data_IF_875227895729
#
_entry.id   IF_875227895729
#
_cell.length_a   1.000
_cell.length_b   1.000
_cell.length_c   1.000
_cell.angle_alpha   90.00
_cell.angle_beta   90.00
_cell.angle_gamma   90.00
#
_symmetry.space_group_name_H-M   'P 1'
#
loop_
_entity.id
_entity.type
_entity.pdbx_description
1 polymer ?
#
# COMPACT_ATOMS: atom_id res chain seq x y z
N UNK A 1 -7.79 -3.44 11.48
CA UNK A 1 -7.70 -2.71 10.27
C UNK A 1 -6.55 -3.59 9.25
N UNK A 2 -6.55 -4.27 8.73
CA UNK A 2 -5.45 -4.96 7.90
C UNK A 2 -4.58 -3.98 7.09
N UNK A 3 -3.40 -3.99 7.23
CA UNK A 3 -2.44 -3.60 5.93
C UNK A 3 -2.45 -3.52 3.94
N UNK A 4 -3.70 -3.41 3.70
CA UNK A 4 -4.30 -3.83 2.39
C UNK A 4 -4.57 -2.19 1.80
N UNK A 5 -4.30 -2.25 0.37
CA UNK A 5 -5.30 -0.95 -0.13
C UNK A 5 -5.01 -1.85 -1.26
N UNK A 6 -6.46 -1.78 -2.42
CA UNK A 6 -6.91 -2.31 -3.51
C UNK A 6 -7.28 -1.27 -4.37
N UNK A 7 -7.12 -1.37 -5.82
CA UNK A 7 -7.30 -0.25 -6.47
C UNK A 7 -8.79 -1.48 -7.50
N UNK A 8 -9.91 -0.68 -7.60
CA UNK A 8 -10.94 -1.27 -8.56
C UNK A 8 -10.59 0.06 -10.00
N UNK A 9 -11.32 -0.07 -10.75
CA UNK A 9 -12.15 0.92 -11.79
C UNK A 9 -12.82 1.72 -11.48
N UNK A 10 -13.56 2.13 -10.03
CA UNK A 10 -14.03 3.02 -9.53
C UNK A 10 -13.42 3.52 -8.28
N UNK A 11 -13.21 2.79 -7.59
CA UNK A 11 -12.47 3.65 -5.98
C UNK A 11 -11.29 2.77 -5.88
N UNK A 12 -10.95 3.45 -4.56
CA UNK A 12 -9.68 2.89 -3.88
C UNK A 12 -10.67 2.46 -2.34
N UNK A 13 -9.91 0.77 -2.40
CA UNK A 13 -10.59 -0.02 -0.63
C UNK A 13 -9.24 -0.09 0.13
N UNK A 14 -9.38 0.08 1.17
CA UNK A 14 -8.49 0.26 2.36
C UNK A 14 -8.81 -0.97 3.51
N UNK A 15 -8.13 -1.64 4.05
CA UNK A 15 -8.15 -2.88 5.14
C UNK A 15 -9.30 -3.74 4.77
N UNK A 16 -10.06 -3.94 5.48
CA UNK A 16 -10.95 -5.18 5.53
C UNK A 16 -11.68 -5.40 4.29
N UNK A 17 -11.97 -4.40 3.31
CA UNK A 17 -12.24 -3.93 2.13
C UNK A 17 -11.31 -4.91 1.22
N UNK A 18 -10.45 -4.24 1.28
CA UNK A 18 -8.82 -4.62 0.43
C UNK A 18 -8.87 -6.07 0.47
N UNK A 19 -8.66 -6.16 1.61
CA UNK A 19 -8.28 -7.99 2.14
C UNK A 19 -9.54 -9.08 1.66
N UNK A 20 -10.47 -8.86 1.62
CA UNK A 20 -12.11 -9.51 1.17
C UNK A 20 -11.88 -9.82 -0.13
N UNK A 21 -11.28 -8.73 -0.76
CA UNK A 21 -11.43 -9.33 -2.40
C UNK A 21 -10.00 -9.99 -3.04
N UNK A 22 -9.17 -9.57 -2.10
CA UNK A 22 -7.65 -9.97 -2.73
C UNK A 22 -7.45 -11.09 -3.53
N UNK A 23 -8.46 -12.35 -3.45
CA UNK A 23 -8.68 -13.26 -4.22
C UNK A 23 -9.24 -13.36 -5.78
N UNK A 24 -10.22 -12.04 -5.62
CA UNK A 24 -11.00 -11.30 -6.99
C UNK A 24 -9.74 -10.51 -7.60
N UNK A 25 -8.96 -10.00 -7.12
CA UNK A 25 -8.28 -8.68 -7.75
C UNK A 25 -6.73 -8.22 -7.45
N UNK A 26 -6.08 -9.89 -7.32
CA UNK A 26 -4.73 -9.85 -6.91
C UNK A 26 -3.65 -8.43 -7.36
N UNK A 27 -3.85 -8.66 -8.36
CA UNK A 27 -3.06 -7.89 -9.03
C UNK A 27 -2.85 -6.34 -8.75
N UNK A 28 -4.20 -5.59 -8.44
CA UNK A 28 -4.15 -4.65 -7.95
C UNK A 28 -4.67 -4.66 -6.82
N UNK A 29 -4.28 -5.46 -5.49
CA UNK A 29 -4.34 -5.35 -3.99
C UNK A 29 -2.79 -5.47 -3.56
N UNK A 30 -3.06 -4.65 -3.12
CA UNK A 30 -1.12 -4.25 -2.38
C UNK A 30 -1.45 -4.82 -0.90
N UNK A 31 -0.42 -5.55 -0.51
CA UNK A 31 -0.05 -5.35 0.80
C UNK A 31 1.10 -5.74 0.63
N UNK A 32 1.84 -5.82 2.22
CA UNK A 32 3.49 -6.13 2.33
C UNK A 32 4.11 -4.75 2.02
N UNK A 33 3.51 -3.53 1.77
CA UNK A 33 4.35 -2.59 1.25
C UNK A 33 5.54 -2.14 2.33
N UNK A 34 5.37 -2.19 3.37
CA UNK A 34 6.35 -2.13 4.82
C UNK A 34 7.66 -2.58 4.37
N UNK A 35 7.86 -3.57 3.59
CA UNK A 35 8.84 -4.57 3.24
C UNK A 35 10.09 -3.75 2.43
N UNK A 36 8.79 -2.97 1.54
CA UNK A 36 9.46 -2.27 0.24
C UNK A 36 10.06 -0.64 1.24
N UNK A 37 9.69 -0.38 2.08
CA UNK A 37 9.90 1.43 2.45
C UNK A 37 11.48 1.30 2.82
N UNK A 38 12.26 2.51 2.33
CA UNK A 38 13.76 2.49 2.24
C UNK A 38 14.45 2.06 2.03
N UNK A 39 14.09 0.94 1.11
CA UNK A 39 15.01 -0.23 0.23
C UNK A 39 14.88 0.11 -0.85
N UNK A 40 16.05 -0.19 -1.80
CA UNK A 40 16.07 -0.04 -3.61
C UNK A 40 16.11 -1.35 -3.91
N UNK A 41 14.95 -0.93 -5.50
CA UNK A 41 14.55 -2.20 -6.16
C UNK A 41 15.53 -3.22 -6.61
N UNK A 42 16.71 -2.69 -6.39
CA UNK A 42 17.88 -4.31 -6.73
C UNK A 42 18.22 -4.69 -5.64
N UNK A 43 17.78 -4.41 -4.36
CA UNK A 43 17.88 -5.25 -3.33
C UNK A 43 17.85 -6.79 -3.41
N UNK A 44 18.40 -7.70 -3.31
CA UNK A 44 18.34 -9.09 -3.52
C UNK A 44 17.05 -9.08 -2.49
N UNK A 45 16.73 -8.77 -1.47
CA UNK A 45 15.62 -9.08 -0.47
C UNK A 45 14.41 -8.63 -1.12
N UNK A 46 14.68 -7.73 -2.10
CA UNK A 46 13.02 -6.99 -2.36
C UNK A 46 12.65 -7.90 -3.92
N UNK A 47 14.08 -8.00 -4.45
CA UNK A 47 14.17 -9.02 -5.59
C UNK A 47 13.55 -10.32 -5.28
N UNK A 48 13.79 -11.00 -3.76
CA UNK A 48 13.20 -12.41 -3.55
C UNK A 48 11.56 -11.97 -2.92
N UNK A 49 11.56 -11.10 -2.17
CA UNK A 49 9.84 -10.88 -2.13
C UNK A 49 9.08 -10.57 -3.35
N UNK A 50 9.70 -10.06 -4.18
CA UNK A 50 8.78 -9.53 -5.66
C UNK A 50 8.13 -10.54 -5.82
N UNK A 51 8.87 -11.99 -5.88
CA UNK A 51 8.64 -13.33 -6.15
C UNK A 51 7.22 -13.78 -6.17
N UNK A 52 7.17 -13.19 -4.63
CA UNK A 52 5.59 -13.75 -3.45
C UNK A 52 4.79 -13.18 -3.81
N UNK A 53 5.11 -11.85 -4.49
CA UNK A 53 3.18 -11.07 -4.94
C UNK A 53 2.92 -11.50 -6.39
N UNK A 54 1.58 -10.93 -6.40
CA UNK A 54 0.77 -10.60 -7.53
C UNK A 54 0.76 -9.74 -7.56
N UNK A 55 1.36 -8.57 -7.19
CA UNK A 55 1.12 -7.33 -7.86
C UNK A 55 2.51 -6.69 -8.38
N UNK A 56 2.65 -6.26 -9.37
CA UNK A 56 3.97 -5.76 -10.21
C UNK A 56 4.67 -4.47 -9.52
N UNK A 57 5.88 -4.52 -9.41
CA UNK A 57 6.75 -3.68 -8.92
C UNK A 57 8.22 -3.35 -9.49
N UNK A 58 8.42 -2.07 -10.26
CA UNK A 58 9.20 -1.64 -11.41
C UNK A 58 9.89 -0.85 -10.66
N UNK A 59 11.12 -0.39 -11.37
CA UNK A 59 12.04 0.83 -10.64
C UNK A 59 12.05 1.76 -11.72
N UNK A 60 11.59 2.58 -10.17
CA UNK A 60 11.76 4.29 -10.44
C UNK A 60 12.91 5.00 -10.35
N UNK A 61 12.92 6.39 -10.63
CA UNK A 61 13.77 7.28 -10.04
C UNK A 61 14.44 7.09 -9.19
N UNK A 62 16.19 6.99 -9.34
CA UNK A 62 16.99 6.68 -7.90
C UNK A 62 17.00 5.08 -7.48
N UNK A 63 16.30 3.96 -8.22
CA UNK A 63 16.60 2.85 -7.81
C UNK A 63 15.33 2.39 -6.71
N UNK A 64 14.31 3.53 -6.92
CA UNK A 64 13.31 3.64 -5.94
C UNK A 64 12.38 2.13 -6.37
N UNK A 65 12.16 1.17 -5.18
CA UNK A 65 10.66 0.19 -6.18
C UNK A 65 9.56 1.13 -6.42
N UNK A 66 8.69 1.10 -7.28
CA UNK A 66 7.15 1.73 -7.48
C UNK A 66 6.73 0.17 -7.69
N UNK A 67 5.28 0.46 -7.02
CA UNK A 67 4.19 -0.51 -7.24
C UNK A 67 3.23 -0.50 -8.15
N UNK A 68 2.78 -1.11 -9.38
CA UNK A 68 2.46 -0.79 -10.61
C UNK A 68 0.69 -1.15 -10.38
N UNK A 69 -0.09 -0.47 -10.45
CA UNK A 69 -1.56 -1.21 -10.16
C UNK A 69 -2.78 -0.52 -11.29
N UNK A 70 -3.63 -0.92 -11.66
CA UNK A 70 -4.10 -0.30 -12.81
C UNK A 70 -5.47 0.17 -11.72
N UNK A 71 -5.62 1.77 -11.83
CA UNK A 71 -6.69 2.61 -11.19
C UNK A 71 -7.57 3.40 -12.51
N UNK A 72 -8.96 3.19 -12.18
CA UNK A 72 -9.69 3.97 -13.43
C UNK A 72 -9.23 3.55 -14.61
N UNK A 73 -9.23 2.48 -14.82
CA UNK A 73 -8.79 2.36 -16.41
C UNK A 73 -7.39 2.33 -16.67
N UNK A 74 -6.59 3.09 -15.91
CA UNK A 74 -5.11 3.77 -16.46
C UNK A 74 -4.16 2.71 -15.43
N UNK A 75 -3.06 3.26 -16.07
CA UNK A 75 -1.64 2.42 -15.15
C UNK A 75 -1.60 3.31 -14.52
N UNK A 76 -0.81 2.93 -12.91
CA UNK A 76 -0.45 4.48 -12.31
C UNK A 76 0.79 3.46 -11.48
N UNK A 77 1.54 4.47 -10.96
CA UNK A 77 2.70 3.99 -10.14
C UNK A 77 2.56 4.28 -9.08
N UNK A 78 2.47 3.76 -7.49
CA UNK A 78 2.43 4.60 -6.42
C UNK A 78 4.03 3.98 -5.46
N UNK A 79 4.53 4.91 -4.77
CA UNK A 79 5.44 4.28 -3.91
C UNK A 79 5.27 3.58 -2.68
N UNK A 80 6.31 3.05 -1.79
CA UNK A 80 5.75 2.22 -0.68
C UNK A 80 5.36 3.01 0.25
N UNK A 81 5.82 4.14 -0.12
CA UNK A 81 5.25 5.37 1.54
C UNK A 81 3.67 5.63 1.11
N UNK A 82 3.80 6.06 -0.80
CA UNK A 82 2.08 6.48 -0.58
C UNK A 82 1.05 5.39 -0.65
N UNK A 83 1.32 4.19 -0.47
CA UNK A 83 0.63 2.91 -0.24
C UNK A 83 0.66 2.93 1.62
N UNK A 84 1.69 2.94 2.10
CA UNK A 84 1.79 3.32 3.79
C UNK A 84 0.61 4.39 3.93
N UNK A 85 0.49 5.35 3.42
CA UNK A 85 0.45 6.36 3.72
C UNK A 85 -1.44 6.94 3.43
N UNK A 86 -1.68 5.81 2.54
CA UNK A 86 -3.69 4.94 2.30
C UNK A 86 -3.66 4.75 3.53
N UNK A 87 -3.35 3.72 4.29
CA UNK A 87 -3.78 3.06 5.15
C UNK A 87 -3.29 3.75 6.88
N UNK A 88 -2.38 4.83 7.19
CA UNK A 88 -2.29 5.94 7.91
C UNK A 88 -4.02 6.68 7.85
N UNK A 89 -4.18 7.28 7.09
CA UNK A 89 -5.26 7.98 6.37
C UNK A 89 -6.79 7.21 6.90
N UNK A 90 -6.87 5.79 6.61
CA UNK A 90 -7.79 4.92 7.14
C UNK A 90 -7.65 4.93 8.65
N UNK A 91 -6.25 4.72 9.29
CA UNK A 91 -6.32 4.96 10.88
C UNK A 91 -6.85 5.90 10.99
N UNK A 92 -6.58 6.77 10.92
CA UNK A 92 -6.71 8.63 11.08
C UNK A 92 -8.35 8.51 11.31
N UNK A 93 -8.76 8.11 9.91
CA UNK A 93 -10.85 8.03 9.86
C UNK A 93 -11.07 7.51 11.08
N UNK A 94 -10.68 6.31 10.98
CA UNK A 94 -11.50 5.51 12.34
C UNK A 94 -11.47 6.14 13.78
N UNK A 95 -10.20 6.95 14.27
CA UNK A 95 -9.59 7.64 15.41
C UNK A 95 -10.69 8.45 15.12
N UNK A 96 -10.77 9.50 14.26
CA UNK A 96 -11.47 10.41 14.43
C UNK A 96 -13.08 10.46 14.04
N UNK A 97 -13.43 9.64 13.69
CA UNK A 97 -15.15 8.49 14.05
C UNK A 97 -15.17 8.27 15.41
N UNK A 98 -14.28 7.94 15.97
CA UNK A 98 -13.98 7.28 17.62
C UNK A 98 -14.58 8.22 18.49
N UNK A 99 -13.52 9.49 18.02
CA UNK A 99 -13.38 10.62 19.13
C UNK A 99 -14.22 11.88 18.58
N UNK A 100 -15.08 11.81 17.31
CA UNK A 100 -15.58 12.93 16.92
C UNK A 100 -14.54 14.35 17.27
N UNK A 101 -13.73 14.30 16.74
CA UNK A 101 -12.78 15.41 16.56
C UNK A 101 -11.23 15.71 15.42
N UNK A 102 -10.73 16.19 14.63
CA UNK A 102 -9.72 16.03 13.66
C UNK A 102 -8.41 16.03 14.28
N UNK A 103 -7.52 14.92 13.85
CA UNK A 103 -6.43 14.12 14.83
C UNK A 103 -5.05 14.71 14.06
N UNK A 104 -4.63 15.51 14.63
CA UNK A 104 -3.66 16.05 13.74
C UNK A 104 -2.12 15.53 14.38
N UNK A 105 -2.14 14.62 15.28
CA UNK A 105 -0.39 14.19 15.76
C UNK A 105 -1.05 12.70 16.23
N UNK A 106 0.71 11.85 15.66
CA UNK A 106 0.34 11.23 15.74
C UNK A 106 1.47 10.26 15.90
N UNK A 107 2.14 8.85 16.94
CA UNK A 107 3.34 8.09 16.68
C UNK A 107 2.97 6.90 16.56
N UNK A 108 4.20 6.82 15.15
CA UNK A 108 4.14 5.54 14.25
C UNK A 108 4.94 4.49 14.54
N UNK A 109 4.75 3.25 14.88
CA UNK A 109 6.06 2.59 15.29
C UNK A 109 6.55 1.80 14.25
N UNK A 110 8.11 1.30 14.57
CA UNK A 110 8.61 1.22 13.36
C UNK A 110 9.42 -0.30 14.03
N UNK A 111 9.65 -1.32 13.29
CA UNK A 111 10.62 -2.28 13.91
C UNK A 111 12.01 -1.71 14.71
N UNK A 112 12.86 -2.90 15.57
CA UNK A 112 13.47 -2.15 16.01
C UNK A 112 15.00 -2.56 15.24
#
# INVERSE_FOLDING_TARGET
TPSYVAFTDTERLIGDAAKNQVAMNPENTVFDAKRLIGRRYSDPSVQADMKLWPFKVVPGPGDKPMIVVRYKGEEKQFSPEEISSMVLTKMKEIAEAFLGQTIKNAVVTVPA
#
